data_IF_261707470225
#
_entry.id   IF_261707470225
#
_cell.length_a   1.000
_cell.length_b   1.000
_cell.length_c   1.000
_cell.angle_alpha   90.00
_cell.angle_beta   90.00
_cell.angle_gamma   90.00
#
_symmetry.space_group_name_H-M   'P 1'
#
loop_
_entity.id
_entity.type
_entity.pdbx_description
1 polymer ?
#
# COMPACT_ATOMS: atom_id res chain seq x y z
N UNK A 1 5.52 -5.84 -15.49
CA UNK A 1 5.93 -4.74 -14.12
C UNK A 1 5.99 -5.17 -12.71
N UNK A 2 6.64 -4.19 -11.87
CA UNK A 2 6.93 -4.73 -10.79
C UNK A 2 5.79 -3.83 -9.96
N UNK A 3 5.37 -4.77 -8.78
CA UNK A 3 4.11 -4.57 -7.83
C UNK A 3 4.46 -3.67 -7.10
N UNK A 4 5.91 -3.41 -6.47
CA UNK A 4 5.99 -2.97 -4.96
C UNK A 4 7.55 -2.86 -5.18
N UNK A 5 8.11 -1.75 -5.15
CA UNK A 5 9.39 -1.33 -4.76
C UNK A 5 9.81 -1.44 -3.30
N UNK A 6 10.83 -2.03 -3.63
CA UNK A 6 11.82 -2.33 -1.97
C UNK A 6 13.05 -1.39 -1.98
N UNK A 7 12.85 -1.25 -0.85
CA UNK A 7 14.67 -0.42 -0.46
C UNK A 7 14.84 -0.67 1.27
N UNK A 8 15.84 -0.16 1.47
CA UNK A 8 16.46 -0.19 2.71
C UNK A 8 16.10 1.12 3.45
N UNK A 9 15.42 1.39 4.08
CA UNK A 9 15.01 2.30 4.97
C UNK A 9 16.26 3.53 5.65
N UNK A 10 17.46 2.63 5.89
CA UNK A 10 18.57 3.31 6.33
C UNK A 10 19.78 4.31 4.97
N UNK A 11 19.36 3.52 3.68
CA UNK A 11 19.49 3.76 2.62
C UNK A 11 19.20 5.57 2.03
N UNK A 12 19.67 6.14 2.23
CA UNK A 12 19.45 8.16 1.95
C UNK A 12 19.78 7.68 -0.18
N UNK A 13 19.96 7.16 -0.52
CA UNK A 13 19.89 7.25 -1.77
C UNK A 13 18.48 6.75 -2.60
N UNK A 14 17.94 6.03 -1.69
CA UNK A 14 16.79 4.96 -2.12
C UNK A 14 15.50 5.90 -2.19
N UNK A 15 15.79 6.77 -0.90
CA UNK A 15 14.74 8.17 -1.03
C UNK A 15 14.13 8.74 -2.63
N UNK A 16 15.28 9.01 -3.39
CA UNK A 16 14.99 9.16 -4.46
C UNK A 16 14.17 8.33 -5.37
N UNK A 17 14.30 7.05 -5.34
CA UNK A 17 13.66 6.06 -6.26
C UNK A 17 12.49 6.12 -5.99
N UNK A 18 12.10 5.59 -4.48
CA UNK A 18 10.25 6.05 -3.41
C UNK A 18 9.78 7.23 -4.40
N UNK A 19 10.41 8.38 -4.77
CA UNK A 19 9.72 9.41 -5.09
C UNK A 19 9.28 9.18 -6.46
N UNK A 20 10.49 8.64 -7.52
CA UNK A 20 10.48 8.62 -8.53
C UNK A 20 8.94 7.63 -9.12
N UNK A 21 9.38 6.27 -8.08
CA UNK A 21 8.24 5.36 -7.73
C UNK A 21 6.62 5.92 -7.33
N UNK A 22 6.57 6.96 -6.47
CA UNK A 22 5.33 7.21 -6.28
C UNK A 22 5.00 8.09 -7.53
N UNK A 23 5.62 8.98 -8.04
CA UNK A 23 5.20 9.86 -9.75
C UNK A 23 4.73 8.67 -10.57
N UNK A 24 5.42 7.64 -10.72
CA UNK A 24 5.09 6.39 -11.68
C UNK A 24 3.99 5.85 -11.33
N UNK A 25 3.71 5.76 -10.38
CA UNK A 25 2.49 5.07 -10.28
C UNK A 25 1.34 5.62 -9.77
N UNK A 26 1.86 7.00 -9.92
CA UNK A 26 0.15 8.16 -10.11
C UNK A 26 0.41 7.95 -11.50
N UNK A 27 1.15 8.26 -12.61
CA UNK A 27 1.05 8.53 -13.50
C UNK A 27 0.02 7.35 -14.45
N UNK A 28 0.63 6.39 -14.26
CA UNK A 28 -0.24 4.97 -14.28
C UNK A 28 -1.09 4.37 -13.86
N UNK A 29 -1.95 5.44 -12.85
CA UNK A 29 -2.91 4.89 -12.02
C UNK A 29 -2.87 3.69 -11.28
N UNK A 30 -1.71 3.34 -11.07
CA UNK A 30 -1.61 2.08 -10.01
C UNK A 30 -1.50 1.69 -8.83
N UNK A 31 -2.16 0.94 -7.99
CA UNK A 31 -1.27 0.81 -6.29
C UNK A 31 0.57 1.46 -6.56
N UNK A 32 0.20 1.98 -5.23
CA UNK A 32 2.21 2.61 -4.80
C UNK A 32 2.12 1.75 -3.99
N UNK A 33 2.74 0.82 -3.91
CA UNK A 33 3.36 0.09 -2.67
C UNK A 33 4.67 0.19 -2.45
N UNK A 34 5.44 0.71 -0.92
CA UNK A 34 6.97 0.38 -0.90
C UNK A 34 6.72 -0.32 0.12
N UNK A 35 7.72 -1.28 0.11
CA UNK A 35 8.49 -2.34 1.32
C UNK A 35 9.61 -1.29 1.74
N UNK A 36 9.34 -1.05 2.82
CA UNK A 36 10.93 -0.19 3.55
C UNK A 36 11.66 -1.85 4.70
N UNK A 37 12.38 -2.16 4.38
CA UNK A 37 13.64 -2.54 5.04
C UNK A 37 14.12 -2.57 6.58
N UNK A 38 13.96 -2.89 7.47
CA UNK A 38 14.95 -2.24 8.93
C UNK A 38 15.53 -3.24 9.45
N UNK A 39 16.54 -3.86 9.79
CA UNK A 39 16.95 -4.88 10.19
C UNK A 39 16.20 -6.17 9.87
N UNK A 40 15.58 -6.76 10.94
CA UNK A 40 14.53 -8.12 10.77
C UNK A 40 13.11 -7.81 10.97
N UNK A 41 12.70 -6.14 10.37
CA UNK A 41 11.29 -5.77 10.55
C UNK A 41 11.61 -5.28 8.85
N UNK A 42 10.03 -4.82 8.46
CA UNK A 42 10.18 -4.20 7.37
C UNK A 42 8.68 -3.28 7.89
N UNK A 43 8.94 -2.24 7.16
CA UNK A 43 7.09 -1.36 7.64
C UNK A 43 6.76 -1.57 5.84
N UNK A 44 5.59 -1.21 5.57
CA UNK A 44 5.03 -1.33 3.99
C UNK A 44 4.27 -0.22 3.83
N UNK A 45 4.35 0.69 3.18
CA UNK A 45 3.87 2.00 2.28
C UNK A 45 2.79 1.96 1.43
N UNK A 46 1.38 1.51 1.35
CA UNK A 46 0.53 2.13 0.56
C UNK A 46 -0.26 2.91 0.17
N UNK A 47 0.31 3.92 -1.12
CA UNK A 47 -0.48 5.25 -1.22
C UNK A 47 -1.63 4.72 -2.45
N UNK A 48 -2.57 5.60 -2.45
CA UNK A 48 -3.95 5.54 -2.83
C UNK A 48 -4.42 6.61 -3.56
N UNK A 49 -3.22 7.95 -3.57
CA UNK A 49 -3.48 9.00 -4.34
C UNK A 49 -3.93 9.37 -5.42
N UNK A 50 -3.71 8.03 -6.47
CA UNK A 50 -4.24 7.77 -7.77
C UNK A 50 -5.98 7.73 -7.74
N UNK A 51 -6.53 6.81 -6.91
CA UNK A 51 -7.95 6.62 -6.59
C UNK A 51 -8.85 7.79 -6.42
N UNK A 52 -8.30 8.46 -5.84
CA UNK A 52 -8.93 10.22 -4.98
C UNK A 52 -8.76 11.24 -6.10
N UNK A 53 -8.04 11.24 -7.46
CA UNK A 53 -8.28 11.78 -8.74
C UNK A 53 -9.88 11.27 -9.52
N UNK A 54 -10.05 10.02 -9.31
CA UNK A 54 -11.03 9.31 -10.29
C UNK A 54 -12.64 9.99 -9.69
N UNK A 55 -12.28 10.79 -10.41
CA UNK A 55 -14.89 11.13 -10.78
C UNK A 55 -15.50 10.12 -10.92
N UNK A 56 -15.30 9.16 -10.18
CA UNK A 56 -16.25 7.83 -10.24
C UNK A 56 -17.17 7.38 -9.25
N UNK A 57 -18.61 7.30 -9.91
CA UNK A 57 -19.35 6.81 -9.46
C UNK A 57 -19.05 5.31 -8.17
N UNK A 58 -19.62 5.78 -6.56
CA UNK A 58 -18.87 4.57 -5.38
C UNK A 58 -17.94 4.52 -5.43
N UNK A 59 -16.66 5.43 -6.03
CA UNK A 59 -15.21 5.91 -5.20
C UNK A 59 -15.42 5.77 -3.20
N UNK A 60 -16.13 6.50 -3.22
CA UNK A 60 -16.28 6.17 -1.29
C UNK A 60 -16.52 5.13 -0.49
N UNK A 61 -17.28 4.20 -1.55
CA UNK A 61 -17.71 3.03 -1.19
C UNK A 61 -16.59 2.03 -1.12
N UNK A 62 -15.86 2.22 -2.44
CA UNK A 62 -14.84 1.42 -2.15
C UNK A 62 -13.34 1.67 -0.80
N UNK A 63 -13.69 2.73 -1.09
CA UNK A 63 -12.57 3.52 -0.36
C UNK A 63 -12.24 2.91 0.95
N UNK A 64 -13.70 2.88 1.81
CA UNK A 64 -14.66 2.03 2.92
C UNK A 64 -14.21 0.94 3.34
N UNK A 65 -14.22 0.44 1.45
CA UNK A 65 -13.54 -1.11 1.48
C UNK A 65 -12.48 -1.36 1.77
N UNK A 66 -11.63 -0.65 1.40
CA UNK A 66 -9.94 -0.54 1.32
C UNK A 66 -9.15 -0.54 2.73
N UNK A 67 -10.46 0.25 3.22
CA UNK A 67 -10.00 0.47 5.17
C UNK A 67 -9.85 -0.72 5.72
N UNK A 68 -11.45 -1.13 5.05
CA UNK A 68 -11.94 -2.52 5.96
C UNK A 68 -11.22 -3.51 5.60
N UNK A 69 -10.74 -3.84 4.41
CA UNK A 69 -9.69 -5.04 4.08
C UNK A 69 -8.11 -4.86 4.59
N UNK A 70 -7.81 -3.64 4.75
CA UNK A 70 -6.23 -3.66 5.33
C UNK A 70 -6.49 -3.62 6.74
N UNK A 71 -7.43 -3.04 7.57
CA UNK A 71 -8.09 -3.44 8.97
C UNK A 71 -7.57 -5.16 9.22
N UNK A 72 -8.25 -5.59 8.41
CA UNK A 72 -8.67 -7.14 8.50
C UNK A 72 -7.29 -7.82 8.42
N UNK A 73 -7.15 -7.47 6.82
CA UNK A 73 -5.64 -7.95 7.05
C UNK A 73 -4.46 -7.50 8.15
N UNK A 74 -4.32 -6.37 9.11
CA UNK A 74 -4.04 -6.26 9.88
C UNK A 74 -3.66 -7.06 11.32
N UNK A 75 -5.36 -7.33 11.30
CA UNK A 75 -6.01 -8.90 12.20
C UNK A 75 -5.00 -9.81 11.80
N UNK A 76 -5.46 -10.32 10.95
CA UNK A 76 -5.63 -11.93 10.47
C UNK A 76 -3.43 -12.16 10.05
N UNK A 77 -2.83 -11.12 9.73
CA UNK A 77 -1.53 -11.50 9.77
C UNK A 77 -0.40 -11.08 10.42
N UNK A 78 -0.61 -9.58 11.18
CA UNK A 78 0.27 -9.02 11.96
C UNK A 78 -0.49 -9.29 13.88
N UNK A 79 -1.14 -10.30 13.59
CA UNK A 79 -2.25 -10.55 15.20
C UNK A 79 -2.15 -9.34 15.71
N UNK A 80 -2.26 -8.02 15.11
CA UNK A 80 -2.55 -7.05 16.32
C UNK A 80 -2.90 -5.33 15.14
N UNK A 81 -3.98 -4.92 15.73
CA UNK A 81 -4.02 -3.72 14.94
C UNK A 81 -3.06 -2.71 15.14
N UNK A 82 -2.20 -2.89 15.95
CA UNK A 82 -1.27 -1.85 16.31
C UNK A 82 -0.22 -1.16 15.04
N UNK A 83 -0.29 -2.71 14.21
CA UNK A 83 0.07 -2.61 13.08
C UNK A 83 -0.42 -2.10 11.78
N UNK A 84 -1.57 -1.39 11.94
CA UNK A 84 -1.77 -0.82 10.97
C UNK A 84 -2.04 0.78 11.10
N UNK A 85 -2.20 1.72 10.05
CA UNK A 85 -2.27 3.04 9.77
C UNK A 85 -2.57 3.63 9.14
N UNK A 86 -3.88 4.03 9.18
CA UNK A 86 -4.50 5.16 8.30
C UNK A 86 -3.62 6.60 8.12
N UNK A 87 -2.45 6.60 7.68
CA UNK A 87 -1.91 8.35 8.47
C UNK A 87 -2.38 9.04 7.93
N UNK A 88 -3.53 8.83 6.53
CA UNK A 88 -4.42 10.05 5.85
C UNK A 88 -5.19 9.55 5.23
N UNK A 89 -5.98 10.20 4.16
CA UNK A 89 -6.98 9.49 3.55
C UNK A 89 -6.27 9.00 2.33
N UNK A 90 -5.21 9.07 1.81
CA UNK A 90 -4.24 8.63 0.46
C UNK A 90 -3.44 7.50 1.06
N UNK A 91 -2.93 7.62 2.17
CA UNK A 91 -1.76 6.86 2.72
C UNK A 91 -2.32 5.98 3.72
N UNK A 92 -1.79 4.69 3.89
CA UNK A 92 -1.77 3.36 4.83
C UNK A 92 -0.22 2.85 5.27
N UNK A 93 -0.27 2.71 6.21
CA UNK A 93 1.09 2.15 6.66
C UNK A 93 1.20 0.97 7.61
N UNK A 94 1.70 -0.02 7.27
CA UNK A 94 1.75 -1.74 7.81
C UNK A 94 3.28 -1.85 8.20
N UNK A 95 3.32 -1.72 9.98
CA UNK A 95 4.84 -1.54 10.76
C UNK A 95 5.16 -2.96 11.43
N UNK A 96 5.93 -2.66 11.38
CA UNK A 96 6.73 -3.78 12.36
C UNK A 96 7.07 -5.44 11.82
N UNK A 97 6.58 -5.28 10.60
CA UNK A 97 6.17 -7.04 9.50
C UNK A 97 7.75 -7.70 9.82
N UNK A 98 7.54 -8.73 10.11
CA UNK A 98 8.66 -9.69 10.06
C UNK A 98 9.13 -10.24 9.02
N UNK A 99 10.59 -9.55 8.38
CA UNK A 99 11.34 -9.23 7.22
C UNK A 99 11.26 -10.54 5.89
N UNK A 100 10.99 -11.49 6.29
CA UNK A 100 10.59 -12.87 6.01
C UNK A 100 9.40 -12.78 5.48
N UNK A 101 8.18 -12.53 6.19
CA UNK A 101 6.87 -12.23 5.74
C UNK A 101 6.31 -10.69 4.78
N UNK A 102 7.83 -9.58 4.79
CA UNK A 102 6.93 -8.40 4.20
C UNK A 102 6.64 -8.26 2.96
N UNK A 103 7.44 -9.40 1.82
CA UNK A 103 6.81 -9.53 0.40
C UNK A 103 5.47 -10.38 0.27
N UNK A 104 5.09 -11.25 1.59
CA UNK A 104 3.64 -11.48 1.28
C UNK A 104 3.05 -10.82 1.75
N UNK A 105 2.76 -9.87 2.88
CA UNK A 105 1.92 -8.82 3.26
C UNK A 105 1.99 -7.73 1.90
N UNK A 106 3.41 -7.33 0.96
CA UNK A 106 3.00 -6.55 -0.05
C UNK A 106 2.26 -7.43 -1.35
N UNK A 107 2.36 -8.23 -1.38
CA UNK A 107 1.60 -8.96 -2.32
C UNK A 107 0.16 -8.90 -1.74
N UNK A 108 -0.56 -9.18 -0.86
CA UNK A 108 -1.92 -8.95 -0.36
C UNK A 108 -2.46 -7.59 -0.29
N UNK A 109 -1.75 -6.52 -0.15
CA UNK A 109 -1.96 -5.23 -0.13
C UNK A 109 -2.19 -4.91 -1.43
N UNK A 110 -1.18 -5.13 -2.74
CA UNK A 110 -1.38 -5.08 -3.51
C UNK A 110 -2.62 -5.65 -4.42
N UNK A 111 -3.23 -6.77 -4.28
CA UNK A 111 -4.26 -7.78 -4.98
C UNK A 111 -5.67 -7.00 -4.11
N UNK A 112 -5.42 -6.49 -2.93
CA UNK A 112 -6.67 -5.51 -2.18
C UNK A 112 -6.42 -4.43 -3.01
N UNK A 113 -5.56 -3.71 -3.21
CA UNK A 113 -6.30 -2.34 -3.97
C UNK A 113 -5.87 -2.67 -5.66
N UNK A 114 -6.07 -3.85 -6.44
CA UNK A 114 -5.63 -4.16 -7.64
C UNK A 114 -7.32 -4.74 -7.66
N UNK A 115 -7.78 -5.43 -6.80
CA UNK A 115 -9.21 -6.00 -6.97
C UNK A 115 -10.15 -4.49 -6.93
N UNK A 116 -9.84 -3.51 -5.50
CA UNK A 116 -11.24 -2.24 -5.60
C UNK A 116 -11.09 -1.47 -6.70
N UNK A 117 -9.52 -1.37 -7.43
CA UNK A 117 -9.51 -0.57 -8.51
C UNK A 117 -10.53 -1.10 -9.92
N UNK A 118 -10.36 -2.28 -10.14
CA UNK A 118 -11.00 -2.99 -11.10
C UNK A 118 -12.33 -2.80 -10.90
N UNK A 119 -13.10 -3.04 -9.69
CA UNK A 119 -14.30 -2.85 -8.78
C UNK A 119 -15.14 -1.63 -9.10
N UNK A 120 -14.09 -0.51 -9.05
CA UNK A 120 -14.45 0.87 -9.58
C UNK A 120 -14.71 1.28 -11.03
N UNK A 121 -13.50 0.68 -12.02
CA UNK A 121 -14.31 0.33 -13.44
C UNK A 121 -14.49 -0.30 -13.94
N UNK A 122 -15.61 -1.17 -13.40
CA UNK A 122 -16.40 -1.76 -13.86
C UNK A 122 -18.07 -1.41 -13.59
N UNK A 123 -17.92 -0.15 -12.36
CA UNK A 123 -18.96 0.74 -12.30
C UNK A 123 -19.23 2.17 -13.00
#
# INVERSE_FOLDING_TARGET
MKKFLEVNEDNIFEKDLVNKWISDCHNSLRPCIVVYYHDDLAHISANISHLLNLNKSGLQEELNRIDQDFFMLGIDHFHSSLHFWKVNDHKFTFDDIPRDKALVAAHKIYDILERRIRDLELK
#
